data_IF_579889850437
#
_entry.id   IF_579889850437
#
_cell.length_a   1.000
_cell.length_b   1.000
_cell.length_c   1.000
_cell.angle_alpha   90.00
_cell.angle_beta   90.00
_cell.angle_gamma   90.00
#
_symmetry.space_group_name_H-M   'P 1'
#
loop_
_entity.id
_entity.type
_entity.pdbx_description
1 polymer ?
#
# COMPACT_ATOMS: atom_id res chain seq x y z
N UNK A 1 22.16 -5.03 3.85
CA UNK A 1 23.47 -5.26 3.69
C UNK A 1 23.83 -6.03 4.88
N UNK A 2 25.05 -7.00 4.34
CA UNK A 2 25.81 -7.86 5.34
C UNK A 2 27.27 -7.60 5.60
N UNK A 3 27.48 -6.07 5.13
CA UNK A 3 28.95 -5.70 5.58
C UNK A 3 29.39 -5.85 6.48
N UNK A 4 30.09 -6.75 7.01
CA UNK A 4 30.31 -6.30 8.41
C UNK A 4 30.09 -7.64 9.22
N UNK A 5 29.71 -8.09 9.15
CA UNK A 5 28.85 -9.75 9.49
C UNK A 5 30.01 -10.49 9.54
N UNK A 6 30.15 -10.94 10.58
CA UNK A 6 31.92 -12.23 10.56
C UNK A 6 30.93 -13.76 11.21
N UNK A 7 31.24 -14.58 11.26
CA UNK A 7 31.42 -15.61 11.65
C UNK A 7 31.03 -15.42 13.12
N UNK A 8 30.06 -15.96 13.89
CA UNK A 8 29.86 -16.30 14.91
C UNK A 8 29.32 -14.72 15.77
N UNK A 9 28.29 -13.88 14.55
CA UNK A 9 27.24 -12.98 14.79
C UNK A 9 26.52 -13.88 16.02
N UNK A 10 25.91 -13.16 16.63
CA UNK A 10 24.35 -13.51 17.26
C UNK A 10 23.30 -13.43 15.95
N UNK A 11 22.14 -14.08 16.44
CA UNK A 11 21.37 -13.80 15.45
C UNK A 11 20.09 -14.15 16.08
N UNK A 12 19.03 -13.08 15.94
CA UNK A 12 17.67 -13.31 16.27
C UNK A 12 16.97 -13.41 15.28
N UNK A 13 15.65 -14.13 16.03
CA UNK A 13 14.77 -14.50 14.82
C UNK A 13 13.69 -13.34 15.24
N UNK A 14 12.77 -12.63 14.04
CA UNK A 14 11.67 -11.99 15.00
C UNK A 14 10.55 -12.87 14.96
N UNK A 15 10.56 -13.59 14.88
CA UNK A 15 9.52 -14.53 15.06
C UNK A 15 8.29 -14.87 13.94
N UNK A 16 8.24 -13.52 12.98
CA UNK A 16 7.73 -13.41 11.73
C UNK A 16 8.55 -12.70 10.71
N UNK A 17 7.71 -13.08 9.25
CA UNK A 17 8.37 -13.07 8.13
C UNK A 17 8.00 -11.74 7.72
N UNK A 18 9.11 -11.25 7.11
CA UNK A 18 8.90 -9.88 6.36
C UNK A 18 7.43 -9.41 6.04
N UNK A 19 6.96 -8.18 6.73
CA UNK A 19 5.52 -7.76 6.76
C UNK A 19 5.13 -6.87 6.17
N UNK A 20 4.06 -5.94 5.94
CA UNK A 20 3.43 -4.80 5.79
C UNK A 20 2.48 -4.52 6.63
N UNK A 21 2.55 -3.11 7.20
CA UNK A 21 1.36 -2.70 8.11
C UNK A 21 0.31 -2.18 6.83
N UNK A 22 -0.87 -2.44 6.81
CA UNK A 22 -2.11 -1.93 5.91
C UNK A 22 -3.18 -1.42 6.94
N UNK A 23 -3.29 0.07 6.89
CA UNK A 23 -4.49 0.62 7.67
C UNK A 23 -4.08 1.79 6.82
N UNK A 24 -5.39 2.99 7.73
CA UNK A 24 -5.46 4.50 7.08
C UNK A 24 -3.45 5.05 7.44
N UNK A 25 -3.34 5.82 6.42
CA UNK A 25 -2.09 6.72 6.44
C UNK A 25 -1.06 5.92 5.55
N UNK A 26 -1.45 5.46 4.66
CA UNK A 26 -1.37 4.58 3.41
C UNK A 26 -0.74 5.78 2.18
N UNK A 27 -2.09 6.03 2.14
CA UNK A 27 -2.09 7.24 0.69
C UNK A 27 -1.60 8.33 0.96
N UNK A 28 -0.61 9.36 0.27
CA UNK A 28 0.51 10.24 0.32
C UNK A 28 1.60 9.69 0.60
N UNK A 29 1.79 9.02 1.16
CA UNK A 29 2.98 7.73 2.05
C UNK A 29 4.26 7.60 0.83
N UNK A 30 5.54 7.85 1.12
CA UNK A 30 6.25 7.83 0.85
C UNK A 30 7.16 6.82 1.82
N UNK A 31 7.34 5.77 1.09
CA UNK A 31 8.34 4.38 1.79
C UNK A 31 9.69 4.01 0.96
N UNK A 32 10.69 3.24 1.69
CA UNK A 32 11.26 2.72 1.18
C UNK A 32 10.68 1.09 1.04
N UNK A 33 11.49 0.00 0.35
CA UNK A 33 11.20 -1.45 0.06
C UNK A 33 11.11 -2.15 1.00
N UNK A 34 11.32 -2.01 1.94
CA UNK A 34 10.66 -2.57 3.63
C UNK A 34 9.39 -1.95 3.96
N UNK A 35 8.58 -0.50 3.51
CA UNK A 35 7.92 0.44 4.38
C UNK A 35 8.44 1.35 4.98
N UNK A 36 9.31 1.08 5.52
CA UNK A 36 9.90 2.10 6.50
C UNK A 36 9.59 4.03 5.47
N UNK A 37 8.50 4.50 6.45
CA UNK A 37 8.48 6.53 5.69
C UNK A 37 9.82 6.79 5.79
N UNK A 38 10.24 7.63 4.78
CA UNK A 38 11.27 8.46 4.18
C UNK A 38 11.09 9.65 4.87
N UNK A 39 10.23 10.21 5.42
CA UNK A 39 9.97 11.33 5.96
C UNK A 39 10.15 11.53 7.35
N UNK A 40 9.85 10.36 8.11
CA UNK A 40 10.12 10.17 8.80
C UNK A 40 11.88 9.96 9.51
N UNK A 41 11.93 8.89 8.38
CA UNK A 41 13.69 8.95 8.70
C UNK A 41 14.41 9.98 8.10
N UNK A 42 14.03 10.68 7.55
CA UNK A 42 14.66 12.30 6.99
C UNK A 42 15.02 13.19 8.54
N UNK A 43 13.55 13.36 8.65
CA UNK A 43 13.38 14.39 10.35
C UNK A 43 14.33 13.61 11.34
N UNK A 44 14.20 12.55 11.88
CA UNK A 44 14.89 11.45 12.55
C UNK A 44 16.95 11.59 12.54
N UNK A 45 17.39 11.69 11.47
CA UNK A 45 18.47 11.43 11.17
C UNK A 45 19.01 11.88 9.91
N UNK A 46 18.61 12.84 9.66
CA UNK A 46 18.88 14.03 8.15
C UNK A 46 18.79 12.86 7.05
N UNK A 47 19.46 13.71 6.07
CA UNK A 47 19.05 13.16 4.35
C UNK A 47 20.24 11.70 4.57
N UNK A 48 20.44 10.67 5.59
CA UNK A 48 21.20 9.62 4.95
C UNK A 48 20.55 8.45 5.66
N UNK A 49 20.21 7.30 4.83
CA UNK A 49 19.60 6.40 5.80
C UNK A 49 20.81 5.58 6.33
N UNK A 50 20.94 5.55 7.87
CA UNK A 50 21.63 4.68 8.58
C UNK A 50 20.65 3.64 8.95
N UNK A 51 21.75 2.34 9.47
CA UNK A 51 21.64 1.06 9.62
C UNK A 51 20.73 1.17 11.33
N UNK A 52 20.14 0.20 11.42
CA UNK A 52 19.23 -0.20 12.18
C UNK A 52 18.23 0.74 12.91
N UNK A 53 17.63 1.53 11.93
CA UNK A 53 16.52 2.50 12.30
C UNK A 53 15.09 1.54 11.90
N UNK A 54 14.95 1.28 12.97
CA UNK A 54 12.91 1.10 12.92
C UNK A 54 12.21 2.64 13.39
N UNK A 55 11.40 2.65 12.13
CA UNK A 55 10.20 3.49 12.22
C UNK A 55 8.84 2.19 11.92
N UNK A 56 7.79 2.69 12.82
CA UNK A 56 6.42 2.16 11.97
C UNK A 56 5.90 3.11 11.02
N UNK A 57 5.25 1.95 10.35
CA UNK A 57 4.99 2.49 8.53
C UNK A 57 4.17 3.24 8.88
N UNK A 58 2.69 3.21 9.38
CA UNK A 58 2.14 4.40 9.71
C UNK A 58 2.10 4.80 11.33
N UNK A 59 1.83 5.75 11.21
CA UNK A 59 1.60 6.97 12.20
C UNK A 59 0.66 6.42 13.07
N UNK A 60 1.92 6.55 14.59
CA UNK A 60 1.05 5.71 16.09
C UNK A 60 0.01 6.98 16.74
N UNK A 61 0.74 8.28 16.41
CA UNK A 61 0.00 9.27 17.06
C UNK A 61 -1.25 9.59 16.42
N UNK A 62 -1.08 9.89 15.20
CA UNK A 62 -2.52 10.77 14.39
C UNK A 62 -3.68 9.26 14.79
N UNK A 63 -4.97 10.25 14.82
CA UNK A 63 -6.24 9.78 15.26
C UNK A 63 -6.77 9.73 14.01
N UNK A 64 -7.76 9.20 13.85
CA UNK A 64 -8.80 9.07 12.95
C UNK A 64 -10.38 8.49 13.10
N UNK A 65 -11.12 9.24 12.40
CA UNK A 65 -12.50 9.21 13.08
C UNK A 65 -13.23 8.02 12.12
N UNK A 66 -13.47 6.85 13.04
CA UNK A 66 -14.02 5.55 12.90
C UNK A 66 -15.61 5.78 12.60
N UNK A 67 -16.19 5.17 11.74
CA UNK A 67 -17.51 5.27 11.52
C UNK A 67 -18.16 3.38 11.59
N UNK A 68 -18.50 3.18 12.21
CA UNK A 68 -19.02 1.46 11.75
C UNK A 68 -20.05 1.29 11.18
N UNK A 69 -19.62 0.26 9.73
CA UNK A 69 -20.91 -0.34 9.33
C UNK A 69 -21.52 -1.46 9.47
N UNK A 70 -21.15 -1.73 10.37
CA UNK A 70 -21.59 -3.44 11.49
C UNK A 70 -21.90 -3.10 12.58
N UNK A 71 -22.92 -3.82 12.95
CA UNK A 71 -23.18 -3.63 14.58
C UNK A 71 -22.96 -5.38 15.61
N UNK A 72 -22.80 -5.18 16.70
CA UNK A 72 -22.81 -6.13 17.57
C UNK A 72 -23.98 -7.08 17.47
N UNK A 73 -23.38 -8.44 17.08
CA UNK A 73 -24.76 -9.25 16.63
C UNK A 73 -24.14 -9.98 15.49
N UNK A 74 -23.82 -9.26 14.37
CA UNK A 74 -23.70 -9.23 13.11
C UNK A 74 -22.22 -10.17 13.07
N UNK A 75 -22.60 -11.37 11.65
CA UNK A 75 -21.34 -12.54 11.38
C UNK A 75 -21.06 -11.60 10.38
N UNK A 76 -19.59 -11.59 10.63
CA UNK A 76 -18.76 -11.62 9.75
C UNK A 76 -17.41 -12.60 9.26
N UNK A 77 -17.31 -12.32 7.95
CA UNK A 77 -16.09 -13.41 7.32
C UNK A 77 -14.56 -12.82 6.64
N UNK A 78 -13.65 -12.42 6.59
CA UNK A 78 -12.66 -11.96 6.07
C UNK A 78 -12.63 -11.11 4.49
N UNK A 79 -12.46 -10.37 4.51
CA UNK A 79 -13.11 -9.60 3.52
C UNK A 79 -14.14 -8.30 4.01
N UNK A 80 -15.34 -9.16 4.84
CA UNK A 80 -16.44 -7.97 5.35
C UNK A 80 -15.91 -6.75 5.29
N UNK A 81 -16.26 -5.53 5.23
CA UNK A 81 -16.77 -4.04 5.96
C UNK A 81 -17.03 -4.09 7.03
N UNK A 82 -15.97 -3.39 7.99
CA UNK A 82 -16.51 -3.42 9.56
C UNK A 82 -16.79 -1.45 9.57
N UNK A 83 -16.22 -1.09 8.78
CA UNK A 83 -16.66 0.53 8.77
C UNK A 83 -15.37 1.08 7.90
N UNK A 84 -15.50 2.09 7.86
CA UNK A 84 -14.88 3.07 7.18
C UNK A 84 -13.93 4.36 8.25
N UNK A 85 -13.11 5.14 7.16
CA UNK A 85 -12.18 5.94 8.35
C UNK A 85 -11.90 7.14 6.69
N UNK A 86 -12.40 8.32 6.58
CA UNK A 86 -11.76 9.22 5.84
C UNK A 86 -10.23 9.24 5.74
N UNK A 87 -9.70 8.96 4.90
CA UNK A 87 -7.72 9.10 4.64
C UNK A 87 -7.54 10.32 4.00
N UNK A 88 -7.94 10.55 2.69
CA UNK A 88 -8.05 11.54 2.27
C UNK A 88 -9.33 12.31 1.22
N UNK A 89 -9.39 13.43 1.13
CA UNK A 89 -10.80 14.05 0.61
C UNK A 89 -11.61 13.32 -0.07
N UNK A 90 -10.38 12.52 -0.88
CA UNK A 90 -10.99 11.16 -2.08
C UNK A 90 -11.10 9.96 -1.83
N UNK A 91 -10.20 9.27 -0.86
CA UNK A 91 -10.27 8.05 -0.68
C UNK A 91 -10.85 7.85 1.06
N UNK A 92 -12.37 7.06 0.74
CA UNK A 92 -12.20 6.57 2.06
C UNK A 92 -11.95 4.91 2.44
N UNK A 93 -11.21 4.95 3.30
CA UNK A 93 -10.70 3.71 3.73
C UNK A 93 -11.59 2.95 4.47
N UNK A 94 -11.44 1.37 4.46
CA UNK A 94 -12.39 0.64 4.77
C UNK A 94 -11.62 -0.46 5.21
N UNK A 95 -11.76 -0.37 6.79
CA UNK A 95 -11.60 -1.26 7.48
C UNK A 95 -12.21 -2.67 7.40
N UNK A 96 -11.26 -3.74 7.16
CA UNK A 96 -12.21 -5.29 6.49
C UNK A 96 -11.52 -6.01 7.69
N UNK A 97 -12.12 -6.89 8.22
CA UNK A 97 -11.61 -8.09 8.41
C UNK A 97 -10.62 -8.72 7.91
N UNK A 98 -9.76 -9.14 9.00
CA UNK A 98 -8.75 -10.23 8.36
C UNK A 98 -8.72 -11.67 7.83
N UNK A 99 -8.12 -11.50 6.33
CA UNK A 99 -8.62 -12.10 5.44
C UNK A 99 -8.28 -14.01 6.60
N UNK A 100 -9.16 -15.27 6.50
CA UNK A 100 -8.94 -16.45 7.53
C UNK A 100 -9.78 -16.16 8.95
N UNK A 101 -10.55 -14.65 9.11
CA UNK A 101 -11.41 -14.84 10.13
C UNK A 101 -12.32 -14.99 9.53
N UNK A 102 -13.59 -15.52 10.94
CA UNK A 102 -15.05 -15.87 10.34
C UNK A 102 -15.66 -16.03 12.08
N UNK A 103 -16.45 -15.04 12.12
CA UNK A 103 -16.85 -14.99 13.60
C UNK A 103 -18.29 -13.88 13.40
N UNK A 104 -18.60 -13.32 14.84
CA UNK A 104 -19.56 -12.62 15.05
C UNK A 104 -19.19 -11.02 15.61
N UNK A 105 -19.58 -10.07 15.10
CA UNK A 105 -19.13 -9.01 15.82
C UNK A 105 -19.68 -8.90 17.29
N UNK A 106 -18.85 -9.10 18.00
CA UNK A 106 -19.13 -8.69 19.95
C UNK A 106 -19.55 -7.04 20.20
N UNK A 107 -18.22 -6.36 19.94
CA UNK A 107 -18.15 -4.74 20.19
C UNK A 107 -17.25 -4.35 18.93
N UNK A 108 -18.16 -2.63 18.55
CA UNK A 108 -17.83 -2.28 17.65
C UNK A 108 -18.29 -1.18 17.91
N UNK A 109 -17.45 0.28 18.16
CA UNK A 109 -17.91 1.75 18.55
C UNK A 109 -17.17 2.76 17.75
N UNK A 110 -17.80 3.51 17.18
CA UNK A 110 -17.94 4.70 16.63
C UNK A 110 -16.80 5.70 17.77
N UNK A 111 -15.69 6.42 17.21
CA UNK A 111 -14.79 7.17 17.62
C UNK A 111 -13.82 7.57 16.93
N UNK A 112 -12.63 8.38 18.10
CA UNK A 112 -11.32 8.90 16.83
C UNK A 112 -10.09 7.73 18.07
N UNK A 113 -9.53 7.14 16.90
CA UNK A 113 -8.70 6.28 17.73
C UNK A 113 -7.49 6.00 16.58
N UNK A 114 -6.58 5.71 17.27
CA UNK A 114 -4.92 5.16 16.25
C UNK A 114 -5.04 4.15 15.35
N UNK A 115 -4.27 4.18 14.83
CA UNK A 115 -4.24 2.64 13.82
C UNK A 115 -4.23 1.63 15.20
N UNK A 116 -3.52 1.64 16.40
CA UNK A 116 -3.25 0.57 16.66
C UNK A 116 -4.22 0.04 18.29
N UNK A 117 -5.58 1.54 18.72
CA UNK A 117 -6.47 1.15 19.17
C UNK A 117 -7.39 0.51 18.95
N UNK A 118 -7.94 -0.43 19.73
CA UNK A 118 -8.80 -1.34 19.43
C UNK A 118 -9.98 -0.71 19.32
N UNK A 119 -10.83 -0.49 18.14
CA UNK A 119 -11.69 -0.04 17.75
C UNK A 119 -13.33 -1.23 18.30
N UNK A 120 -13.06 -2.67 18.03
CA UNK A 120 -14.16 -3.71 18.44
C UNK A 120 -13.37 -5.01 18.46
N UNK A 121 -14.33 -5.80 18.67
CA UNK A 121 -14.10 -7.41 18.40
C UNK A 121 -14.99 -8.17 18.29
N UNK A 122 -14.56 -9.15 17.79
CA UNK A 122 -15.09 -10.36 17.07
C UNK A 122 -14.70 -11.61 17.44
N UNK A 123 -15.51 -12.44 17.80
CA UNK A 123 -16.02 -13.62 18.52
C UNK A 123 -15.94 -14.67 17.67
N UNK A 124 -14.70 -15.72 17.80
CA UNK A 124 -14.67 -16.63 16.45
C UNK A 124 -15.63 -17.56 16.83
N UNK A 125 -15.56 -19.25 16.16
CA UNK A 125 -16.68 -19.92 16.14
C UNK A 125 -16.11 -21.09 17.37
N UNK A 126 -14.52 -20.68 17.90
CA UNK A 126 -14.19 -21.47 19.36
C UNK A 126 -14.19 -21.03 20.14
N UNK A 127 -14.96 -19.61 20.08
CA UNK A 127 -14.98 -18.59 21.64
C UNK A 127 -13.81 -18.07 21.69
N UNK A 128 -13.01 -17.96 20.73
CA UNK A 128 -11.95 -16.87 21.16
C UNK A 128 -12.36 -15.54 20.54
N UNK A 129 -11.90 -14.55 21.63
CA UNK A 129 -11.89 -12.91 21.07
C UNK A 129 -10.63 -12.21 20.24
N UNK A 130 -10.97 -11.94 19.61
CA UNK A 130 -10.02 -11.17 18.61
C UNK A 130 -10.44 -9.77 18.43
N UNK A 131 -9.40 -8.71 19.14
CA UNK A 131 -9.16 -8.02 18.80
C UNK A 131 -9.15 -6.93 17.26
N UNK A 132 -9.82 -5.94 16.92
CA UNK A 132 -10.12 -5.22 16.13
C UNK A 132 -9.46 -3.91 15.97
N UNK A 133 -8.47 -3.45 15.23
CA UNK A 133 -7.58 -2.26 15.21
C UNK A 133 -7.93 -1.58 13.84
N UNK A 134 -7.75 -0.51 13.45
CA UNK A 134 -7.49 0.05 12.23
C UNK A 134 -6.26 0.01 11.17
N UNK A 135 -5.11 -1.17 11.87
CA UNK A 135 -4.49 -1.69 10.97
C UNK A 135 -4.52 -3.06 10.73
N UNK A 136 -4.21 -4.10 9.90
CA UNK A 136 -3.60 -5.59 10.06
C UNK A 136 -2.29 -5.47 9.32
N UNK A 137 -1.67 -6.58 9.88
CA UNK A 137 -0.16 -6.77 9.50
C UNK A 137 -0.57 -7.89 8.35
N UNK A 138 0.56 -7.70 6.97
CA UNK A 138 0.42 -9.09 6.34
C UNK A 138 1.70 -9.08 5.65
N UNK A 139 2.29 -10.92 5.28
CA UNK A 139 3.89 -10.96 4.88
C UNK A 139 3.58 -10.75 3.27
N UNK A 140 4.14 -10.06 3.09
CA UNK A 140 4.68 -9.43 1.68
C UNK A 140 4.48 -10.73 0.62
N UNK A 141 5.11 -11.65 0.99
CA UNK A 141 5.40 -12.93 0.03
C UNK A 141 4.05 -13.51 -0.06
N UNK A 142 2.56 -13.43 0.49
CA UNK A 142 1.80 -14.34 0.82
C UNK A 142 0.89 -13.58 0.24
N UNK A 143 0.62 -13.54 -1.10
CA UNK A 143 -0.72 -12.88 -1.77
C UNK A 143 -1.67 -13.06 -1.16
N UNK A 144 -2.81 -11.80 -1.17
CA UNK A 144 -4.18 -11.70 -0.61
C UNK A 144 -5.12 -12.48 -1.48
N UNK A 145 -5.84 -13.06 -0.46
CA UNK A 145 -6.58 -14.23 -1.29
C UNK A 145 -7.51 -13.51 -1.61
N UNK A 146 -8.38 -14.06 -2.81
CA UNK A 146 -9.55 -13.33 -3.97
C UNK A 146 -10.69 -14.52 -3.71
N UNK A 147 -11.79 -14.56 -4.24
CA UNK A 147 -12.86 -15.28 -4.73
C UNK A 147 -12.62 -16.11 -6.29
N UNK A 148 -12.00 -15.13 -6.88
CA UNK A 148 -12.62 -15.49 -8.14
C UNK A 148 -11.62 -14.52 -9.21
N UNK A 149 -10.61 -15.11 -10.13
CA UNK A 149 -10.25 -14.19 -11.49
C UNK A 149 -11.33 -13.66 -12.18
N UNK A 150 -11.75 -12.61 -12.82
CA UNK A 150 -12.47 -11.96 -13.62
C UNK A 150 -12.03 -12.34 -14.91
N UNK A 151 -12.72 -12.56 -15.78
CA UNK A 151 -12.38 -12.43 -17.87
C UNK A 151 -12.12 -10.67 -17.88
N UNK A 152 -10.39 -10.61 -18.12
CA UNK A 152 -10.13 -9.26 -18.62
C UNK A 152 -10.91 -8.55 -19.65
N UNK A 153 -12.11 -8.51 -19.54
CA UNK A 153 -12.65 -8.31 -20.65
C UNK A 153 -12.98 -6.20 -20.95
N UNK A 154 -12.84 -5.69 -20.01
CA UNK A 154 -12.60 -4.59 -19.30
C UNK A 154 -11.68 -3.45 -19.72
N UNK A 155 -11.29 -2.63 -20.66
CA UNK A 155 -10.04 -1.64 -21.17
C UNK A 155 -10.09 -0.94 -19.86
N UNK A 156 -7.66 -0.66 -19.83
CA UNK A 156 -7.74 0.19 -18.40
C UNK A 156 -7.87 1.17 -19.49
N UNK A 157 -8.25 2.20 -19.61
CA UNK A 157 -7.89 3.68 -20.23
C UNK A 157 -6.81 4.34 -19.66
N UNK A 158 -5.98 4.41 -20.25
CA UNK A 158 -4.05 4.76 -19.60
C UNK A 158 -3.88 6.62 -20.71
N UNK A 159 -5.22 7.26 -21.13
CA UNK A 159 -4.71 8.57 -21.61
C UNK A 159 -3.93 8.31 -22.85
N UNK A 160 -3.01 7.16 -23.17
CA UNK A 160 -2.23 6.87 -24.40
C UNK A 160 -2.57 6.60 -25.58
N UNK A 161 -3.17 7.60 -26.16
CA UNK A 161 -3.97 7.38 -27.89
C UNK A 161 -3.41 5.97 -28.56
N UNK A 162 -1.97 5.69 -28.17
CA UNK A 162 -1.36 4.58 -28.92
C UNK A 162 -1.32 3.11 -28.12
N UNK A 163 -1.59 3.50 -27.16
CA UNK A 163 -1.49 2.32 -25.94
C UNK A 163 -3.25 1.88 -26.14
N UNK A 164 -4.08 2.71 -26.09
CA UNK A 164 -5.55 2.71 -25.77
C UNK A 164 -6.04 2.01 -27.25
N UNK A 165 -5.80 2.36 -28.39
CA UNK A 165 -6.45 1.75 -29.59
C UNK A 165 -5.53 1.01 -30.09
N UNK A 166 -4.41 0.53 -30.43
CA UNK A 166 -3.33 -0.05 -30.71
C UNK A 166 -3.24 -1.41 -29.59
N UNK A 167 -2.88 -0.97 -28.50
CA UNK A 167 -2.42 -2.51 -27.73
C UNK A 167 -3.07 -1.97 -26.29
N UNK A 168 -4.41 -1.89 -26.11
CA UNK A 168 -5.12 -2.10 -25.06
C UNK A 168 -5.02 -2.50 -23.88
N UNK A 169 -4.60 -2.20 -22.31
CA UNK A 169 -4.19 -2.96 -21.78
C UNK A 169 -5.62 -3.00 -20.99
N UNK A 170 -6.26 -4.34 -20.25
CA UNK A 170 -7.62 -4.45 -19.85
C UNK A 170 -7.20 -4.42 -18.29
N UNK A 171 -8.27 -4.18 -17.62
CA UNK A 171 -7.95 -4.13 -15.80
C UNK A 171 -8.28 -5.19 -15.26
N UNK A 172 -7.28 -5.04 -14.75
CA UNK A 172 -6.45 -6.88 -13.81
C UNK A 172 -5.45 -7.15 -15.03
N UNK A 173 -5.18 -6.69 -16.03
CA UNK A 173 -4.17 -6.85 -16.83
C UNK A 173 -2.98 -6.62 -16.47
N UNK A 174 -1.93 -7.07 -17.05
CA UNK A 174 -0.32 -6.84 -16.76
C UNK A 174 0.60 -6.11 -18.11
N UNK A 175 1.09 -5.32 -18.22
CA UNK A 175 1.90 -4.57 -19.40
C UNK A 175 3.00 -4.58 -19.28
N UNK A 176 4.08 -5.23 -19.94
CA UNK A 176 5.63 -5.00 -19.96
C UNK A 176 5.83 -3.98 -21.15
N UNK A 177 6.97 -2.99 -20.98
CA UNK A 177 7.23 -1.69 -21.43
C UNK A 177 8.62 -1.92 -21.44
N UNK A 178 9.34 -3.05 -21.90
CA UNK A 178 10.89 -3.24 -22.45
C UNK A 178 11.85 -2.37 -23.05
N UNK A 179 12.42 -1.80 -23.35
CA UNK A 179 13.28 -1.52 -23.70
C UNK A 179 14.93 -1.04 -23.51
N UNK A 180 15.76 -0.55 -24.13
CA UNK A 180 17.04 -0.44 -23.79
C UNK A 180 17.01 1.06 -23.34
N UNK A 181 18.28 1.62 -22.53
CA UNK A 181 18.53 2.59 -21.96
C UNK A 181 18.62 3.75 -23.34
N UNK A 182 17.45 4.54 -22.85
CA UNK A 182 16.98 5.80 -23.20
C UNK A 182 16.18 5.65 -24.48
N UNK A 183 15.06 4.53 -24.21
CA UNK A 183 13.93 4.18 -24.93
C UNK A 183 13.00 5.16 -24.40
N UNK A 184 12.55 6.01 -23.37
CA UNK A 184 11.60 6.72 -22.90
C UNK A 184 10.84 5.51 -22.08
N UNK A 185 11.41 4.47 -21.81
CA UNK A 185 10.56 3.46 -20.78
C UNK A 185 9.80 4.25 -19.40
N UNK A 186 10.29 5.02 -18.83
CA UNK A 186 9.94 5.67 -17.32
C UNK A 186 9.48 6.77 -17.83
N UNK A 187 9.38 7.57 -18.74
CA UNK A 187 8.66 8.67 -19.45
C UNK A 187 7.32 8.22 -19.23
N UNK A 188 6.97 6.90 -20.18
CA UNK A 188 6.03 6.13 -20.25
C UNK A 188 5.34 5.95 -19.25
N UNK A 189 6.11 4.76 -18.18
CA UNK A 189 5.43 4.78 -16.94
C UNK A 189 4.56 5.58 -16.40
N UNK A 190 5.56 7.39 -16.12
CA UNK A 190 5.35 8.09 -15.46
C UNK A 190 3.59 8.41 -16.16
N UNK A 191 3.81 8.99 -17.46
CA UNK A 191 2.56 9.15 -17.96
C UNK A 191 1.42 7.91 -17.91
N UNK A 192 1.70 6.44 -17.85
CA UNK A 192 0.45 6.02 -17.56
C UNK A 192 0.05 6.10 -15.83
N UNK A 193 1.25 6.17 -14.85
CA UNK A 193 0.76 6.28 -13.30
C UNK A 193 -0.34 7.57 -13.43
N UNK A 194 0.10 9.01 -14.27
CA UNK A 194 -0.26 10.23 -13.94
C UNK A 194 -1.43 10.22 -14.67
N UNK A 195 -2.27 9.28 -15.87
CA UNK A 195 -3.56 9.30 -16.25
C UNK A 195 -4.35 7.99 -16.54
N UNK A 196 -3.75 7.22 -16.18
CA UNK A 196 -4.48 6.13 -15.99
C UNK A 196 -5.76 6.27 -15.01
N UNK A 197 -6.93 5.32 -15.97
CA UNK A 197 -8.32 5.45 -14.96
C UNK A 197 -8.32 4.58 -13.79
N UNK A 198 -7.49 5.10 -12.97
CA UNK A 198 -7.43 4.33 -11.52
C UNK A 198 -8.15 5.15 -10.36
N UNK A 199 -8.65 4.37 -9.62
CA UNK A 199 -9.39 5.29 -8.31
C UNK A 199 -7.25 5.05 -7.36
N UNK A 200 -6.83 4.30 -7.51
CA UNK A 200 -5.72 4.89 -6.52
C UNK A 200 -4.15 4.11 -7.37
N UNK A 201 -3.32 4.91 -7.20
CA UNK A 201 -1.38 4.68 -8.07
C UNK A 201 -1.05 4.42 -6.90
N UNK A 202 -0.45 3.06 -7.41
CA UNK A 202 0.83 2.34 -6.42
C UNK A 202 1.59 2.46 -7.31
N UNK A 203 3.08 3.53 -6.96
CA UNK A 203 4.26 3.44 -7.87
C UNK A 203 5.46 3.14 -7.14
N UNK A 204 5.81 2.01 -8.13
CA UNK A 204 6.86 1.10 -7.31
C UNK A 204 8.38 1.36 -7.96
N UNK A 205 9.33 2.53 -7.38
CA UNK A 205 10.77 2.89 -7.86
C UNK A 205 11.57 1.68 -7.36
N UNK A 206 12.05 0.70 -7.82
CA UNK A 206 12.59 -1.18 -7.83
C UNK A 206 13.76 -0.81 -8.14
N UNK A 207 14.82 0.17 -7.84
CA UNK A 207 16.52 0.12 -8.60
C UNK A 207 16.30 1.42 -9.24
N UNK A 208 15.69 1.96 -9.32
CA UNK A 208 15.66 3.73 -10.25
C UNK A 208 16.23 3.97 -9.64
N UNK A 209 16.68 4.86 -10.88
CA UNK A 209 17.80 6.52 -10.30
C UNK A 209 17.33 7.36 -9.37
N UNK A 210 18.15 8.06 -8.68
CA UNK A 210 17.81 9.23 -7.55
C UNK A 210 17.08 10.27 -8.19
N UNK A 211 17.58 10.54 -9.32
CA UNK A 211 17.11 11.88 -10.14
C UNK A 211 15.37 11.63 -10.47
N UNK A 212 15.55 10.63 -10.85
CA UNK A 212 14.34 10.12 -11.88
C UNK A 212 13.06 9.98 -10.62
N UNK A 213 13.16 9.11 -9.48
CA UNK A 213 12.36 9.64 -8.38
C UNK A 213 12.49 10.70 -7.97
N UNK A 214 13.64 12.00 -7.60
CA UNK A 214 13.26 12.91 -7.19
C UNK A 214 12.37 13.57 -8.41
N UNK A 215 12.22 13.26 -9.55
CA UNK A 215 11.57 14.13 -10.48
C UNK A 215 9.83 13.29 -10.17
N UNK A 216 9.49 12.09 -9.90
CA UNK A 216 8.26 12.04 -9.66
C UNK A 216 8.15 12.28 -8.14
N UNK A 217 8.43 12.45 -7.22
CA UNK A 217 8.48 12.99 -5.58
C UNK A 217 8.09 14.73 -5.81
N UNK A 218 8.86 15.86 -6.90
CA UNK A 218 8.41 17.06 -7.25
C UNK A 218 7.41 16.71 -8.45
N UNK A 219 6.98 16.30 -8.91
CA UNK A 219 6.02 16.40 -9.94
C UNK A 219 4.49 15.90 -9.47
N UNK A 220 4.70 14.88 -9.09
CA UNK A 220 2.97 14.44 -8.43
C UNK A 220 2.26 15.22 -7.33
N UNK A 221 3.11 15.90 -6.75
CA UNK A 221 2.15 16.93 -5.61
C UNK A 221 1.69 17.92 -6.37
N UNK A 222 2.36 17.94 -7.27
CA UNK A 222 1.33 19.31 -8.26
C UNK A 222 0.84 19.51 -9.07
N UNK A 223 0.81 17.75 -9.64
CA UNK A 223 0.11 17.40 -10.57
C UNK A 223 -1.89 17.60 -9.98
N UNK A 224 -2.46 17.99 -10.90
CA UNK A 224 -3.61 17.92 -10.68
C UNK A 224 -4.58 16.93 -11.32
N UNK A 225 -5.27 15.89 -10.47
CA UNK A 225 -6.34 14.93 -11.52
C UNK A 225 -7.33 15.14 -12.22
N UNK A 226 -7.35 15.14 -13.35
CA UNK A 226 -8.06 15.87 -14.33
C UNK A 226 -9.85 15.36 -13.51
N UNK A 227 -9.72 14.12 -13.17
CA UNK A 227 -11.08 13.49 -12.68
C UNK A 227 -11.67 14.21 -11.50
N UNK A 228 -10.95 14.07 -10.56
CA UNK A 228 -11.24 14.82 -9.33
C UNK A 228 -10.50 16.30 -8.65
N UNK A 229 -10.04 17.15 -9.80
CA UNK A 229 -9.45 18.40 -9.16
C UNK A 229 -8.83 18.51 -7.95
N UNK A 230 -8.04 16.95 -7.38
CA UNK A 230 -7.23 17.03 -6.33
C UNK A 230 -5.77 16.86 -6.51
N UNK A 231 -5.08 17.13 -5.69
CA UNK A 231 -3.17 16.62 -6.35
C UNK A 231 -3.49 14.99 -6.49
N UNK A 232 -2.66 14.19 -7.06
CA UNK A 232 -3.03 13.61 -8.20
C UNK A 232 -1.98 12.36 -6.42
N UNK A 233 -1.10 12.90 -5.60
CA UNK A 233 -0.48 12.21 -4.65
C UNK A 233 -1.82 11.75 -3.43
N UNK A 234 -3.07 12.00 -3.37
CA UNK A 234 -4.26 12.32 -2.66
C UNK A 234 -5.15 10.88 -2.96
N UNK A 235 -4.62 10.36 -3.92
CA UNK A 235 -4.76 8.57 -4.56
C UNK A 235 -3.72 8.26 -5.02
N UNK A 236 -2.59 8.15 -4.52
CA UNK A 236 -1.02 7.28 -4.53
C UNK A 236 -0.62 7.12 -3.55
N UNK A 237 0.25 6.02 -3.34
CA UNK A 237 1.42 5.52 -2.70
C UNK A 237 2.73 5.23 -3.05
N UNK A 238 3.76 5.98 -2.57
CA UNK A 238 5.01 5.69 -3.10
C UNK A 238 5.57 4.80 -2.41
N UNK A 239 6.51 4.13 -3.17
CA UNK A 239 7.84 2.82 -2.74
C UNK A 239 9.10 3.20 -3.49
N UNK A 240 9.46 4.06 -3.04
CA UNK A 240 11.47 4.88 -3.33
C UNK A 240 11.98 4.24 -3.05
N UNK A 241 12.76 3.10 -3.86
CA UNK A 241 13.83 2.11 -3.71
C UNK A 241 14.56 2.92 -4.79
N UNK A 242 15.79 3.53 -4.48
CA UNK A 242 17.03 3.72 -5.42
C UNK A 242 17.88 2.72 -5.61
N UNK A 243 18.65 3.03 -6.75
CA UNK A 243 19.63 2.15 -7.20
C UNK A 243 20.98 1.74 -5.97
N UNK A 244 21.04 2.64 -5.15
CA UNK A 244 22.18 3.23 -4.48
C UNK A 244 21.85 2.31 -2.58
N UNK A 245 20.30 2.19 -2.54
CA UNK A 245 20.09 1.70 -1.57
C UNK A 245 20.11 0.10 -1.51
N UNK A 246 19.74 -0.42 -0.90
CA UNK A 246 20.09 -2.52 -0.27
C UNK A 246 19.45 -2.80 -1.28
N UNK A 247 20.31 -3.66 -2.01
CA UNK A 247 19.51 -4.67 -2.70
C UNK A 247 18.59 -5.64 -2.28
N UNK A 248 18.69 -6.23 -1.09
CA UNK A 248 17.14 -7.15 -0.36
C UNK A 248 15.90 -5.98 -0.53
N UNK A 249 16.22 -4.65 0.34
CA UNK A 249 15.15 -3.26 -0.09
C UNK A 249 14.75 -3.29 -1.03
N UNK A 250 15.32 -3.43 -2.22
CA UNK A 250 15.19 -3.74 -3.70
C UNK A 250 14.07 -4.84 -4.07
N UNK A 251 14.50 -5.71 -3.94
CA UNK A 251 13.47 -6.92 -4.21
C UNK A 251 12.38 -7.13 -3.59
N UNK A 252 12.38 -6.38 -2.51
CA UNK A 252 10.86 -6.60 -1.17
C UNK A 252 10.11 -5.56 -1.88
N UNK A 253 10.23 -4.16 -2.39
CA UNK A 253 9.79 -3.26 -2.93
C UNK A 253 8.81 -3.58 -4.04
N UNK A 254 8.91 -4.50 -5.01
CA UNK A 254 8.11 -5.17 -5.44
C UNK A 254 6.98 -5.89 -5.00
N UNK A 255 7.12 -6.79 -3.52
CA UNK A 255 6.33 -7.56 -3.09
C UNK A 255 5.40 -6.43 -1.71
N UNK A 256 6.32 -5.05 -1.27
CA UNK A 256 5.84 -4.78 -0.80
C UNK A 256 3.81 -3.55 -1.01
N UNK A 257 4.84 -3.36 -2.51
CA UNK A 257 3.77 -2.11 -2.94
C UNK A 257 2.70 -3.40 -3.52
N UNK A 258 3.09 -4.34 -4.55
CA UNK A 258 1.76 -5.50 -4.76
C UNK A 258 0.76 -5.97 -3.31
N UNK A 259 1.37 -5.81 -2.39
CA UNK A 259 0.58 -6.31 -1.17
C UNK A 259 -0.43 -5.29 -0.71
N UNK A 260 0.41 -4.05 -0.49
CA UNK A 260 -0.80 -2.48 -0.62
C UNK A 260 -1.91 -2.54 -1.63
N UNK A 261 -1.58 -2.97 -3.07
CA UNK A 261 -1.99 -2.79 -4.35
C UNK A 261 -3.51 -3.58 -4.11
N UNK A 262 -2.74 -4.72 -3.28
CA UNK A 262 -3.99 -5.93 -3.27
C UNK A 262 -4.69 -5.44 -2.55
N UNK A 263 -4.22 -5.01 -0.76
CA UNK A 263 -5.09 -4.51 0.02
C UNK A 263 -6.02 -3.57 0.05
N UNK A 264 -5.94 -2.56 -0.92
CA UNK A 264 -6.58 -1.55 -1.71
C UNK A 264 -7.70 -2.15 -2.87
N UNK A 265 -7.02 -3.06 -3.22
CA UNK A 265 -8.28 -3.90 -4.29
C UNK A 265 -9.35 -4.65 -3.61
N UNK A 266 -8.92 -4.82 -2.71
CA UNK A 266 -9.95 -5.89 -1.68
C UNK A 266 -10.49 -4.92 -0.64
N UNK A 267 -10.60 -3.46 -0.64
CA UNK A 267 -11.47 -2.68 -0.42
C UNK A 267 -12.32 -2.09 -2.18
N UNK A 268 -12.27 -2.68 -2.91
CA UNK A 268 -13.49 -2.55 -3.77
C UNK A 268 -12.57 -1.02 -4.85
N UNK A 269 -11.49 -0.75 -4.47
CA UNK A 269 -10.81 0.15 -5.41
C UNK A 269 -10.24 -0.11 -6.66
N UNK A 270 -10.31 0.72 -8.10
CA UNK A 270 -9.57 0.25 -9.08
C UNK A 270 -8.04 0.16 -8.94
N UNK A 271 -7.10 -0.54 -9.20
CA UNK A 271 -5.64 -0.08 -8.26
C UNK A 271 -4.75 0.08 -9.86
N UNK A 272 -4.25 0.75 -10.53
CA UNK A 272 -2.97 0.84 -10.89
C UNK A 272 -1.38 1.04 -10.56
#
# INVERSE_FOLDING_TARGET
ETSGLGTGEPVESTGEPLSVELGPGLIEGIFDGIQRPLEKIRELVGNSLVRGIEVPALDRDKKWHFVPKVKPGDKVVGGDILGTVQETEIVEHRIMVKPGVVGTVKAIAEGDYTVTEQIGSIETANGDELPVTLMQKWPVRRGRPFEKKLAPNVPLVTGQRVVDTLFPIAKGGVAAIPGPFGSGKTVTQHQLAKWAEADIVVYIGCGERGNEMTDVLNEFPELIDPHTGKSLMERTVLIANTSDMPVAAREASIYTGITIAEYFRDMGYSVA
#
